data_IF_281818515163
#
_entry.id   IF_281818515163
#
_cell.length_a   1.000
_cell.length_b   1.000
_cell.length_c   1.000
_cell.angle_alpha   90.00
_cell.angle_beta   90.00
_cell.angle_gamma   90.00
#
_symmetry.space_group_name_H-M   'P 1'
#
loop_
_entity.id
_entity.type
_entity.pdbx_description
1 polymer ?
#
# COMPACT_ATOMS: atom_id res chain seq x y z
N UNK A 1 14.40 6.74 20.25
CA UNK A 1 13.02 8.01 20.05
C UNK A 1 12.65 7.10 19.09
N UNK A 2 11.26 7.53 19.98
CA UNK A 2 10.00 6.90 19.53
C UNK A 2 9.27 7.59 18.23
N UNK A 3 8.64 6.89 17.68
CA UNK A 3 8.19 7.72 16.57
C UNK A 3 6.40 7.36 16.19
N UNK A 4 5.45 8.68 15.83
CA UNK A 4 4.18 8.72 16.07
C UNK A 4 3.66 9.09 14.49
N UNK A 5 2.52 8.02 14.00
CA UNK A 5 1.52 8.45 13.17
C UNK A 5 0.83 10.29 13.89
N UNK A 6 0.40 10.53 13.20
CA UNK A 6 0.36 11.39 14.06
C UNK A 6 -1.25 12.12 13.17
N UNK A 7 -1.25 12.26 11.87
CA UNK A 7 -1.73 12.58 10.69
C UNK A 7 -2.42 11.62 8.92
N UNK A 8 -3.51 11.17 8.74
CA UNK A 8 -3.16 10.63 7.68
C UNK A 8 -4.83 10.68 6.81
N UNK A 9 -4.30 10.53 5.64
CA UNK A 9 -5.52 10.67 4.74
C UNK A 9 -5.72 9.49 3.31
N UNK A 10 -6.99 8.32 3.23
CA UNK A 10 -6.86 7.41 2.69
C UNK A 10 -7.54 7.73 1.25
N UNK A 11 -7.50 7.36 0.09
CA UNK A 11 -8.02 7.84 -1.27
C UNK A 11 -8.59 5.98 -1.90
N UNK A 12 -9.47 5.31 -1.60
CA UNK A 12 -9.41 4.36 -2.06
C UNK A 12 -11.42 4.40 -2.82
N UNK A 13 -12.11 3.36 -3.83
CA UNK A 13 -13.50 2.88 -4.01
C UNK A 13 -13.37 1.62 -3.52
N UNK A 14 -14.74 1.32 -2.97
CA UNK A 14 -14.84 -0.37 -2.99
C UNK A 14 -15.91 -0.56 -4.52
N UNK A 15 -16.16 0.53 -4.83
CA UNK A 15 -16.97 0.15 -6.30
C UNK A 15 -16.26 -0.75 -7.43
N UNK A 16 -16.87 -1.37 -8.42
CA UNK A 16 -16.29 -2.18 -9.31
C UNK A 16 -16.82 -1.78 -10.64
N UNK A 17 -15.92 -1.15 -11.72
CA UNK A 17 -16.11 -0.99 -12.84
C UNK A 17 -15.70 -2.28 -13.65
N UNK A 18 -16.71 -2.33 -14.70
CA UNK A 18 -15.63 -3.48 -15.67
C UNK A 18 -14.97 -2.44 -16.90
N UNK A 19 -13.70 -2.99 -16.86
CA UNK A 19 -12.70 -2.41 -18.03
C UNK A 19 -13.03 -3.16 -19.41
N UNK A 20 -13.04 -2.99 -20.27
CA UNK A 20 -13.01 -3.47 -21.52
C UNK A 20 -11.45 -3.39 -22.01
N UNK A 21 -10.64 -4.87 -21.19
CA UNK A 21 -9.96 -4.96 -22.06
C UNK A 21 -10.09 -5.48 -22.91
N UNK A 22 -9.02 -5.72 -24.70
CA UNK A 22 -9.36 -6.60 -25.61
C UNK A 22 -9.03 -8.28 -25.58
N UNK A 23 -8.46 -8.07 -24.43
CA UNK A 23 -7.84 -10.24 -24.12
C UNK A 23 -8.16 -10.27 -22.93
N UNK A 24 -8.16 -9.47 -22.31
CA UNK A 24 -8.59 -9.77 -20.55
C UNK A 24 -9.53 -8.77 -20.22
N UNK A 25 -10.78 -8.97 -20.32
CA UNK A 25 -11.80 -7.95 -19.75
C UNK A 25 -11.71 -8.43 -18.15
N UNK A 26 -11.56 -7.37 -17.12
CA UNK A 26 -11.71 -7.92 -15.71
C UNK A 26 -12.71 -6.15 -15.04
N UNK A 27 -12.93 -6.40 -14.20
CA UNK A 27 -13.32 -5.72 -13.05
C UNK A 27 -12.10 -5.17 -12.28
N UNK A 28 -12.31 -3.95 -11.90
CA UNK A 28 -11.79 -2.85 -11.52
C UNK A 28 -11.88 -2.13 -9.91
N UNK A 29 -11.35 -1.82 -9.28
CA UNK A 29 -12.02 -0.39 -8.44
C UNK A 29 -11.17 0.74 -9.41
N UNK A 30 -11.84 1.35 -9.68
CA UNK A 30 -11.45 2.97 -9.96
C UNK A 30 -12.48 3.90 -9.67
N UNK A 31 -11.97 5.23 -9.67
CA UNK A 31 -12.72 6.23 -9.04
C UNK A 31 -13.13 6.68 -10.22
N UNK A 32 -14.72 7.32 -10.50
CA UNK A 32 -15.61 7.30 -12.09
C UNK A 32 -14.94 8.32 -12.68
N UNK A 33 -14.51 9.66 -12.12
CA UNK A 33 -13.61 10.71 -12.59
C UNK A 33 -12.56 10.12 -13.50
N UNK A 34 -11.90 9.01 -13.10
CA UNK A 34 -10.68 8.62 -13.90
C UNK A 34 -11.04 7.56 -14.81
N UNK A 35 -12.06 7.45 -15.05
CA UNK A 35 -12.20 6.17 -15.86
C UNK A 35 -11.98 6.65 -17.56
N UNK A 36 -12.80 7.72 -17.95
CA UNK A 36 -12.75 8.37 -19.46
C UNK A 36 -11.25 8.52 -19.71
N UNK A 37 -10.61 9.34 -18.71
CA UNK A 37 -8.60 9.57 -18.88
C UNK A 37 -7.80 8.16 -18.89
N UNK A 38 -8.09 7.06 -18.26
CA UNK A 38 -7.74 5.88 -18.22
C UNK A 38 -7.54 5.29 -19.88
N UNK A 39 -9.38 5.33 -20.06
CA UNK A 39 -9.50 4.78 -21.33
C UNK A 39 -8.75 5.20 -22.55
N UNK A 40 -8.83 6.64 -22.55
CA UNK A 40 -8.35 7.72 -23.60
C UNK A 40 -7.02 7.68 -23.85
N UNK A 41 -6.11 7.31 -22.38
CA UNK A 41 -4.71 7.51 -22.54
C UNK A 41 -4.13 9.29 -22.26
N UNK A 42 -5.65 10.22 -22.07
CA UNK A 42 -4.96 11.46 -21.71
C UNK A 42 -4.80 12.48 -20.69
N UNK A 43 -4.72 11.56 -19.53
CA UNK A 43 -4.00 12.05 -18.46
C UNK A 43 -3.44 10.94 -17.36
N UNK A 44 -2.43 11.26 -16.82
CA UNK A 44 -1.91 11.19 -15.49
C UNK A 44 -2.87 10.64 -14.60
N UNK A 45 -3.48 9.26 -14.38
CA UNK A 45 -4.56 9.54 -12.86
C UNK A 45 -3.73 9.41 -11.75
N UNK A 46 -2.68 8.69 -11.38
CA UNK A 46 -2.02 9.11 -10.52
C UNK A 46 -2.13 10.31 -9.64
N UNK A 47 -1.34 11.69 -10.45
CA UNK A 47 -2.01 12.73 -10.22
C UNK A 47 -3.59 13.04 -9.43
N UNK A 48 -4.22 12.29 -10.26
CA UNK A 48 -5.42 12.73 -9.26
C UNK A 48 -5.47 12.12 -8.15
N UNK A 49 -5.45 10.58 -8.49
CA UNK A 49 -5.45 10.00 -7.36
C UNK A 49 -4.89 10.45 -5.84
N UNK A 50 -3.82 11.04 -6.20
CA UNK A 50 -2.85 11.94 -4.96
C UNK A 50 -3.49 12.98 -4.61
N UNK A 51 -4.57 13.67 -5.18
CA UNK A 51 -4.68 15.54 -5.21
C UNK A 51 -6.29 14.84 -4.20
N UNK A 52 -6.67 13.55 -4.17
CA UNK A 52 -8.00 13.09 -3.18
C UNK A 52 -7.25 13.23 -1.86
N UNK A 53 -5.76 12.92 -1.39
CA UNK A 53 -5.34 13.03 -0.31
C UNK A 53 -4.64 14.48 0.06
N UNK A 54 -4.45 14.93 -0.89
CA UNK A 54 -3.71 16.31 -0.64
C UNK A 54 -4.60 17.54 -0.29
N UNK A 55 -4.98 17.20 1.12
CA UNK A 55 -6.34 18.40 2.19
C UNK A 55 -5.55 19.69 2.00
N UNK A 56 -6.09 20.83 0.93
CA UNK A 56 -5.44 21.90 1.27
C UNK A 56 -5.69 22.53 2.83
N UNK A 57 -6.20 22.45 3.48
CA UNK A 57 -6.47 22.64 5.07
C UNK A 57 -5.22 21.83 5.56
N UNK A 58 -5.28 20.82 5.37
CA UNK A 58 -3.82 19.48 5.97
C UNK A 58 -2.49 20.21 5.47
N UNK A 59 -2.88 20.58 4.16
CA UNK A 59 -1.22 21.39 3.60
C UNK A 59 -0.89 22.40 4.03
N UNK A 60 -2.06 22.90 4.59
CA UNK A 60 -1.57 24.68 4.76
C UNK A 60 -1.05 24.70 6.58
N UNK A 61 -1.96 23.34 7.59
CA UNK A 61 -1.29 22.88 9.10
C UNK A 61 -0.31 22.58 8.94
N UNK A 62 0.29 21.79 7.61
CA UNK A 62 1.16 21.53 7.94
C UNK A 62 2.82 22.31 7.79
N UNK A 63 2.70 23.10 6.94
CA UNK A 63 3.22 24.15 6.77
C UNK A 63 2.98 25.61 8.00
N UNK A 64 1.93 25.82 8.93
CA UNK A 64 2.20 26.69 9.86
C UNK A 64 2.77 25.83 11.40
N UNK A 65 2.58 24.42 11.04
CA UNK A 65 3.20 23.71 12.30
C UNK A 65 4.48 23.55 11.54
N UNK A 66 5.50 23.90 11.20
CA UNK A 66 6.66 23.90 11.09
C UNK A 66 7.20 23.44 12.42
N UNK A 67 8.23 22.11 12.67
CA UNK A 67 8.56 21.90 13.89
C UNK A 67 10.10 21.88 14.11
N UNK A 68 10.68 21.68 12.95
CA UNK A 68 12.07 21.79 12.50
C UNK A 68 12.34 20.85 11.33
N UNK A 69 13.79 19.67 10.96
CA UNK A 69 13.72 19.11 10.01
C UNK A 69 12.88 18.41 9.16
N UNK A 70 12.27 18.62 8.35
CA UNK A 70 10.64 17.61 7.61
C UNK A 70 11.59 16.86 6.21
N UNK A 71 11.28 15.76 5.97
CA UNK A 71 10.85 15.11 5.10
C UNK A 71 9.59 14.65 4.38
N UNK A 72 9.92 14.26 2.91
CA UNK A 72 8.75 14.17 2.31
C UNK A 72 9.60 13.10 1.70
N UNK A 73 8.86 11.96 1.59
CA UNK A 73 8.83 10.52 0.81
C UNK A 73 7.82 10.27 -0.27
N UNK A 74 7.67 9.96 -1.01
CA UNK A 74 6.86 9.45 -1.89
C UNK A 74 6.80 7.59 -2.18
N UNK A 75 6.15 7.29 -2.05
CA UNK A 75 6.00 5.64 -2.40
C UNK A 75 4.90 5.30 -3.90
N UNK A 76 5.42 4.67 -4.51
CA UNK A 76 5.03 4.33 -5.72
C UNK A 76 5.28 3.12 -6.80
N UNK A 77 4.79 2.35 -7.02
CA UNK A 77 5.04 0.87 -7.42
C UNK A 77 6.01 1.29 -8.75
N UNK A 78 4.82 1.55 -9.83
CA UNK A 78 5.18 2.03 -10.79
C UNK A 78 4.58 2.94 -11.98
N UNK A 79 3.76 3.45 -11.06
CA UNK A 79 2.74 4.69 -11.33
C UNK A 79 3.86 5.75 -12.36
N UNK A 80 2.87 6.14 -13.55
CA UNK A 80 4.00 6.47 -14.35
C UNK A 80 3.05 8.08 -14.58
N UNK A 81 4.11 9.31 -13.82
CA UNK A 81 3.20 10.45 -13.77
C UNK A 81 3.42 11.34 -15.04
N UNK A 82 3.87 11.08 -15.91
CA UNK A 82 4.30 11.30 -17.35
C UNK A 82 3.48 11.27 -18.39
N UNK A 83 2.34 10.64 -18.72
CA UNK A 83 1.78 10.26 -19.41
C UNK A 83 0.94 11.42 -20.98
N UNK A 84 1.39 12.18 -20.83
CA UNK A 84 1.24 13.42 -20.91
C UNK A 84 1.66 13.82 -22.35
N UNK A 85 2.59 12.62 -22.69
CA UNK A 85 3.73 13.22 -23.76
C UNK A 85 4.30 12.67 -25.11
N UNK A 86 3.87 10.98 -25.00
CA UNK A 86 4.04 10.66 -26.13
C UNK A 86 2.64 9.81 -26.66
N UNK A 87 2.24 10.40 -27.67
CA UNK A 87 1.09 10.50 -28.43
C UNK A 87 1.40 9.94 -29.30
N UNK A 88 1.08 8.56 -29.63
CA UNK A 88 0.35 8.28 -31.70
C UNK A 88 -0.26 9.00 -31.97
N UNK A 89 0.27 10.03 -32.75
CA UNK A 89 -0.60 10.71 -34.07
C UNK A 89 -1.41 9.74 -34.92
N UNK A 90 -2.49 10.10 -35.87
CA UNK A 90 -3.22 9.26 -36.58
C UNK A 90 -2.73 8.68 -37.70
N UNK A 91 -0.99 8.75 -37.85
CA UNK A 91 -0.70 8.28 -38.71
C UNK A 91 -0.01 7.10 -38.34
N UNK A 92 0.67 6.95 -36.55
CA UNK A 92 1.15 5.85 -35.77
C UNK A 92 2.94 6.72 -35.86
N UNK A 93 3.10 7.82 -35.68
CA UNK A 93 4.07 8.61 -35.60
C UNK A 93 4.04 8.68 -34.06
N UNK A 94 5.38 9.11 -32.99
CA UNK A 94 5.35 9.49 -32.21
C UNK A 94 5.64 11.09 -32.19
N UNK A 95 4.34 11.21 -31.30
CA UNK A 95 4.93 13.49 -31.14
C UNK A 95 5.23 13.21 -29.66
N UNK A 96 6.81 13.81 -29.40
CA UNK A 96 7.02 14.21 -27.92
C UNK A 96 7.38 15.46 -27.62
N UNK A 97 6.73 15.68 -26.46
CA UNK A 97 6.66 16.93 -25.95
C UNK A 97 8.21 17.27 -24.94
N UNK A 98 8.57 18.10 -24.66
CA UNK A 98 10.03 17.78 -23.99
C UNK A 98 9.31 18.10 -22.79
N UNK A 99 8.23 18.17 -22.48
CA UNK A 99 8.26 18.08 -21.27
C UNK A 99 8.51 16.92 -20.41
N UNK A 100 7.62 15.97 -21.02
CA UNK A 100 7.70 14.43 -20.88
C UNK A 100 8.54 13.74 -20.12
N UNK A 101 9.84 13.92 -20.48
CA UNK A 101 11.19 13.47 -19.61
C UNK A 101 11.07 14.03 -17.67
N UNK A 102 11.05 14.94 -17.91
CA UNK A 102 11.02 15.91 -16.97
C UNK A 102 10.09 15.27 -16.00
N UNK A 103 8.52 15.20 -16.52
CA UNK A 103 7.28 14.76 -15.75
C UNK A 103 7.13 13.43 -15.77
N UNK A 104 7.93 12.60 -16.52
CA UNK A 104 8.28 11.43 -15.79
C UNK A 104 9.13 10.70 -14.71
N UNK A 105 10.03 11.31 -13.88
CA UNK A 105 10.35 11.25 -13.30
C UNK A 105 9.80 11.46 -11.50
N UNK A 106 9.33 9.99 -11.30
CA UNK A 106 8.73 10.26 -10.13
C UNK A 106 9.41 11.48 -8.84
N UNK A 107 10.64 11.45 -8.88
CA UNK A 107 11.07 12.71 -8.00
C UNK A 107 10.63 13.66 -8.69
N UNK A 108 10.67 14.20 -9.55
CA UNK A 108 10.22 15.55 -10.09
C UNK A 108 8.21 16.11 -10.06
N UNK A 109 8.18 14.61 -9.39
CA UNK A 109 6.72 14.86 -8.63
C UNK A 109 6.19 15.17 -7.22
N UNK A 110 7.12 14.19 -6.58
CA UNK A 110 7.63 14.39 -5.63
C UNK A 110 8.20 15.48 -4.56
N UNK A 111 8.97 16.08 -5.58
CA UNK A 111 9.26 17.57 -5.26
C UNK A 111 8.04 19.01 -5.15
N UNK A 112 7.39 18.15 -6.65
CA UNK A 112 6.04 19.58 -6.26
C UNK A 112 5.09 19.16 -5.17
N UNK A 113 5.11 18.24 -5.02
CA UNK A 113 4.00 17.79 -3.86
C UNK A 113 4.96 18.01 -2.44
N UNK A 114 5.69 18.08 -2.50
CA UNK A 114 6.55 18.68 -1.17
C UNK A 114 6.70 19.81 -1.00
N UNK A 115 6.76 20.81 -1.98
CA UNK A 115 6.51 22.13 -2.15
C UNK A 115 5.41 22.95 -1.60
N UNK A 116 4.53 22.13 -1.57
CA UNK A 116 2.98 22.29 -1.18
C UNK A 116 2.95 21.97 0.36
N UNK A 117 4.05 21.11 1.06
CA UNK A 117 3.81 20.62 2.44
C UNK A 117 4.81 22.06 3.56
N UNK A 118 5.29 22.72 2.73
CA UNK A 118 6.00 23.39 3.55
C UNK A 118 7.97 23.48 3.04
N UNK A 119 8.44 23.70 3.97
CA UNK A 119 10.06 23.74 3.73
C UNK A 119 10.62 22.34 4.04
N UNK A 120 11.14 21.56 3.36
CA UNK A 120 11.55 20.02 3.19
C UNK A 120 13.08 20.13 2.70
N UNK A 121 13.45 19.39 4.13
CA UNK A 121 14.92 19.21 3.99
C UNK A 121 15.49 17.88 3.40
N UNK A 122 14.20 17.35 3.08
CA UNK A 122 14.78 15.94 2.14
C UNK A 122 14.02 15.39 1.44
N UNK A 123 13.87 14.82 0.59
CA UNK A 123 12.59 14.49 -0.84
C UNK A 123 13.30 13.25 -1.29
N UNK A 124 12.45 12.21 -1.13
CA UNK A 124 12.79 10.90 -1.76
C UNK A 124 12.20 9.83 -2.30
N UNK A 125 12.06 8.76 -3.00
CA UNK A 125 11.00 8.12 -3.59
C UNK A 125 11.93 6.79 -3.92
N UNK A 126 10.66 5.86 -3.57
CA UNK A 126 10.48 4.14 -3.44
C UNK A 126 9.62 3.81 -4.53
N UNK A 127 10.13 2.87 -5.07
CA UNK A 127 9.89 1.75 -5.92
C UNK A 127 9.97 0.29 -6.57
N UNK A 128 9.66 -0.29 -4.78
CA UNK A 128 9.64 -1.51 -4.83
C UNK A 128 8.24 -2.59 -4.84
N UNK A 129 7.79 -2.20 -6.13
CA UNK A 129 6.30 -2.93 -6.46
C UNK A 129 5.17 -2.24 -5.49
N UNK A 130 4.77 -4.13 -5.07
CA UNK A 130 3.65 -3.66 -4.17
C UNK A 130 4.18 -3.33 -2.71
N UNK A 131 5.35 -3.57 -2.66
CA UNK A 131 6.31 -3.38 -1.10
C UNK A 131 6.54 -1.52 -0.96
N UNK A 132 6.20 -0.56 -2.06
CA UNK A 132 6.66 0.53 -1.58
C UNK A 132 6.56 1.66 -0.61
N UNK A 133 5.23 1.11 -0.05
CA UNK A 133 4.89 1.90 1.11
C UNK A 133 4.98 1.35 2.57
N UNK A 134 5.36 0.40 2.73
CA UNK A 134 5.45 -0.34 3.55
C UNK A 134 7.30 -0.27 3.92
N UNK A 135 7.65 -0.41 2.90
CA UNK A 135 9.58 -0.56 2.80
C UNK A 135 9.70 1.08 3.36
N UNK A 136 9.21 1.61 2.67
CA UNK A 136 9.31 3.34 3.11
C UNK A 136 9.16 3.59 4.60
N UNK A 137 8.78 3.24 5.15
CA UNK A 137 8.79 3.04 6.78
C UNK A 137 10.23 2.99 7.13
N UNK A 138 10.51 1.68 6.86
CA UNK A 138 12.04 1.78 7.60
C UNK A 138 13.12 3.25 7.12
N UNK A 139 12.97 3.61 6.06
CA UNK A 139 13.18 5.32 5.46
C UNK A 139 12.97 6.36 6.36
N UNK A 140 11.57 6.17 6.76
CA UNK A 140 10.97 7.19 7.81
C UNK A 140 11.71 6.42 9.71
N UNK A 141 11.70 5.67 9.55
CA UNK A 141 12.71 5.49 10.94
C UNK A 141 13.91 5.78 10.99
N UNK A 142 14.13 5.57 9.49
CA UNK A 142 16.22 6.06 10.03
C UNK A 142 16.01 7.60 9.57
N UNK A 143 15.27 8.15 9.15
CA UNK A 143 15.35 9.34 9.08
C UNK A 143 15.26 10.15 10.52
N UNK A 144 14.24 9.64 11.17
CA UNK A 144 13.59 10.16 12.74
C UNK A 144 14.57 9.79 13.57
N UNK A 145 15.32 8.31 13.76
CA UNK A 145 16.23 8.01 14.99
C UNK A 145 17.53 8.13 14.59
N UNK A 146 17.79 8.48 12.73
CA UNK A 146 19.19 8.48 13.26
C UNK A 146 20.15 9.52 12.33
N UNK A 147 18.67 10.22 11.46
CA UNK A 147 19.42 11.82 10.93
C UNK A 147 19.03 12.70 11.62
N UNK A 148 17.69 12.49 12.83
CA UNK A 148 17.00 13.89 13.98
C UNK A 148 16.01 14.58 12.70
N UNK A 149 15.39 13.92 12.07
CA UNK A 149 13.86 14.41 11.51
C UNK A 149 12.88 14.55 12.57
N UNK A 150 12.21 16.07 12.78
CA UNK A 150 11.15 15.94 13.56
C UNK A 150 9.85 15.22 12.89
N UNK A 151 9.90 15.54 11.53
CA UNK A 151 8.71 15.16 10.71
C UNK A 151 8.84 14.38 9.53
N UNK A 152 8.13 13.31 9.03
CA UNK A 152 8.02 12.66 8.20
C UNK A 152 6.98 12.49 7.22
N UNK A 153 6.79 13.22 5.98
CA UNK A 153 5.86 13.05 5.58
C UNK A 153 5.80 11.83 4.41
N UNK A 154 4.91 11.00 4.61
CA UNK A 154 4.56 10.06 3.57
C UNK A 154 3.44 9.81 2.55
N UNK A 155 3.92 10.44 1.15
CA UNK A 155 2.56 9.88 0.14
C UNK A 155 2.71 8.38 -0.27
N UNK A 156 1.53 7.87 -0.14
CA UNK A 156 1.77 6.37 -1.02
C UNK A 156 0.49 6.67 -2.43
N UNK A 157 0.84 6.58 -3.67
CA UNK A 157 -0.03 6.92 -4.34
C UNK A 157 0.37 5.70 -5.60
N UNK A 158 -0.89 5.51 -6.19
CA UNK A 158 -0.52 4.01 -7.20
C UNK A 158 -2.18 4.19 -8.39
N UNK A 159 -1.74 4.47 -9.76
CA UNK A 159 -2.42 4.00 -10.95
C UNK A 159 -2.22 3.15 -11.68
N UNK A 160 -2.15 1.57 -11.71
CA UNK A 160 -2.08 0.98 -12.91
C UNK A 160 -3.24 0.26 -13.11
N UNK A 161 -4.34 0.95 -13.32
CA UNK A 161 -5.44 0.89 -14.13
C UNK A 161 -5.52 1.02 -15.23
N UNK A 162 -4.64 0.42 -16.27
CA UNK A 162 -4.22 0.45 -18.05
C UNK A 162 -4.10 -0.76 -18.55
N UNK A 163 -4.41 -0.88 -20.01
CA UNK A 163 -4.34 -2.09 -20.99
C UNK A 163 -3.03 -2.86 -20.67
N UNK A 164 -1.95 -2.50 -20.28
CA UNK A 164 -0.72 -2.76 -20.61
C UNK A 164 -0.81 -3.47 -19.33
N UNK A 165 -0.91 -3.23 -17.97
CA UNK A 165 -0.94 -3.88 -16.84
C UNK A 165 -2.11 -4.94 -16.60
N UNK A 166 -3.34 -4.16 -17.27
CA UNK A 166 -4.58 -5.15 -16.85
C UNK A 166 -4.05 -6.28 -17.81
N UNK A 167 -3.05 -6.66 -18.53
CA UNK A 167 -2.93 -7.61 -19.62
C UNK A 167 -2.01 -8.59 -19.10
N UNK A 168 -0.69 -8.30 -18.43
CA UNK A 168 0.00 -8.34 -17.99
C UNK A 168 -0.12 -9.19 -17.07
N UNK A 169 -1.19 -8.87 -15.91
CA UNK A 169 -1.34 -9.45 -14.88
C UNK A 169 -2.65 -10.91 -15.62
N UNK A 170 -3.28 -10.15 -16.17
CA UNK A 170 -4.39 -11.46 -16.66
C UNK A 170 -3.72 -12.28 -17.25
N UNK A 171 -2.49 -12.26 -18.71
CA UNK A 171 -1.87 -13.19 -18.73
C UNK A 171 -1.17 -14.27 -17.36
N UNK A 172 -0.64 -13.55 -16.58
CA UNK A 172 -0.22 -14.28 -15.04
C UNK A 172 -0.71 -14.83 -14.32
N UNK A 173 -2.20 -14.40 -15.24
CA UNK A 173 -3.15 -15.45 -13.79
C UNK A 173 -3.18 -14.97 -12.58
N UNK A 174 -2.77 -13.74 -12.28
CA UNK A 174 -2.60 -12.92 -10.81
C UNK A 174 -4.04 -12.48 -10.28
N UNK A 175 -4.60 -11.85 -11.61
CA UNK A 175 -5.68 -11.35 -11.65
C UNK A 175 -7.36 -12.02 -11.83
N UNK A 176 -8.24 -11.63 -11.16
CA UNK A 176 -9.66 -12.48 -11.38
C UNK A 176 -9.91 -11.65 -12.70
N UNK A 177 -9.72 -12.28 -14.26
CA UNK A 177 -10.93 -11.89 -15.19
C UNK A 177 -12.11 -12.13 -15.26
N UNK A 178 -12.60 -11.91 -16.12
CA UNK A 178 -13.86 -12.29 -15.97
C UNK A 178 -14.41 -13.31 -16.53
N UNK A 179 -13.67 -13.37 -17.56
CA UNK A 179 -13.91 -15.75 -17.82
C UNK A 179 -13.36 -16.10 -16.88
N UNK A 180 -12.30 -15.95 -15.77
CA UNK A 180 -12.19 -17.17 -14.84
C UNK A 180 -13.24 -17.03 -13.91
N UNK A 181 -13.60 -15.87 -13.05
CA UNK A 181 -14.64 -15.49 -12.70
C UNK A 181 -16.15 -16.21 -12.95
N UNK A 182 -16.44 -16.76 -14.37
CA UNK A 182 -17.31 -17.34 -15.27
C UNK A 182 -17.28 -18.60 -14.84
N UNK A 183 -16.08 -18.56 -15.20
CA UNK A 183 -15.93 -20.66 -15.40
C UNK A 183 -15.89 -21.11 -14.00
N UNK A 184 -15.28 -20.57 -12.98
CA UNK A 184 -14.98 -20.86 -11.86
C UNK A 184 -15.85 -20.81 -10.71
N UNK A 185 -17.08 -19.48 -11.29
CA UNK A 185 -17.75 -18.86 -10.20
C UNK A 185 -17.53 -18.82 -8.99
N UNK A 186 -16.12 -17.99 -8.86
CA UNK A 186 -15.61 -17.37 -7.99
C UNK A 186 -15.55 -15.97 -8.20
N UNK A 187 -15.42 -15.06 -7.00
CA UNK A 187 -15.23 -13.86 -6.45
C UNK A 187 -13.80 -13.57 -5.87
N UNK A 188 -12.99 -12.68 -5.66
CA UNK A 188 -12.06 -11.84 -5.01
C UNK A 188 -11.93 -12.39 -3.77
N UNK A 189 -10.86 -12.96 -2.94
CA UNK A 189 -11.32 -13.29 -1.62
C UNK A 189 -9.70 -13.84 -1.41
N UNK A 190 -9.46 -13.53 -0.30
CA UNK A 190 -8.04 -14.25 0.52
C UNK A 190 -7.86 -15.25 1.27
N UNK A 191 -7.08 -16.23 1.46
CA UNK A 191 -6.92 -17.51 2.41
C UNK A 191 -8.32 -18.17 2.24
N UNK A 192 -8.69 -18.68 1.08
CA UNK A 192 -10.01 -19.17 1.17
C UNK A 192 -9.53 -20.43 0.02
N UNK A 193 -10.66 -21.52 0.11
CA UNK A 193 -10.21 -22.82 -0.55
C UNK A 193 -11.05 -22.53 -2.21
N UNK A 194 -12.34 -21.84 -1.90
CA UNK A 194 -13.11 -21.89 -2.90
C UNK A 194 -12.42 -20.27 -3.88
N UNK A 195 -12.68 -19.12 -3.20
CA UNK A 195 -12.68 -17.96 -3.86
C UNK A 195 -11.30 -18.04 -3.72
N UNK A 196 -10.80 -16.96 -5.03
CA UNK A 196 -9.09 -16.48 -4.69
C UNK A 196 -9.02 -15.36 -5.79
N UNK A 197 -8.07 -14.66 -6.02
CA UNK A 197 -7.74 -13.29 -7.04
C UNK A 197 -8.02 -11.98 -5.87
N UNK A 198 -7.68 -11.15 -7.02
CA UNK A 198 -8.07 -10.09 -6.66
C UNK A 198 -8.28 -9.18 -8.30
N UNK A 199 -9.06 -8.10 -7.98
CA UNK A 199 -9.21 -6.66 -8.69
C UNK A 199 -7.96 -5.67 -8.38
N UNK A 200 -7.59 -5.06 -9.31
CA UNK A 200 -6.49 -3.98 -9.89
C UNK A 200 -7.14 -2.90 -9.42
N UNK A 201 -6.55 -1.95 -8.39
CA UNK A 201 -7.08 -0.93 -7.59
C UNK A 201 -6.34 0.39 -8.19
N UNK A 202 -6.89 1.59 -7.77
CA UNK A 202 -6.23 3.00 -7.86
C UNK A 202 -6.56 3.41 -6.33
N UNK A 203 -5.62 3.88 -5.80
CA UNK A 203 -5.40 4.19 -4.25
C UNK A 203 -4.36 5.26 -3.98
N UNK A 204 -4.31 6.41 -3.30
CA UNK A 204 -3.40 6.99 -2.77
C UNK A 204 -3.73 6.83 -0.70
N UNK A 205 -2.73 7.36 0.34
CA UNK A 205 -2.81 7.46 1.45
C UNK A 205 -1.77 8.34 1.35
N UNK A 206 -1.83 9.45 2.51
CA UNK A 206 -0.86 10.16 2.72
C UNK A 206 -0.91 10.00 4.45
N UNK A 207 0.35 9.65 4.88
CA UNK A 207 0.81 10.01 6.35
C UNK A 207 1.50 10.87 6.74
N UNK A 208 1.21 11.19 7.77
CA UNK A 208 2.76 12.22 8.72
C UNK A 208 2.95 11.29 10.41
N UNK A 209 4.40 11.27 9.64
CA UNK A 209 5.09 10.72 10.64
C UNK A 209 6.27 11.61 12.08
N UNK A 210 5.87 11.81 12.85
CA UNK A 210 6.73 12.85 14.05
C UNK A 210 7.46 12.06 14.99
N UNK A 211 8.68 12.78 14.96
CA UNK A 211 9.34 12.40 16.44
C UNK A 211 8.39 12.41 18.13
N UNK A 212 9.30 11.56 18.90
CA UNK A 212 8.29 12.15 20.40
C UNK A 212 8.57 13.97 20.63
N UNK A 213 9.53 13.96 20.54
CA UNK A 213 9.98 15.55 20.67
C UNK A 213 8.83 16.19 19.70
N UNK A 214 9.23 16.32 18.61
CA UNK A 214 8.20 16.79 18.09
C UNK A 214 6.26 16.38 17.93
N UNK A 215 6.11 15.64 18.90
CA UNK A 215 4.68 15.13 19.12
C UNK A 215 4.33 16.30 20.38
N UNK A 216 5.42 16.32 21.19
CA UNK A 216 5.36 17.05 22.92
C UNK A 216 4.93 18.98 22.01
N UNK A 217 5.22 19.36 21.00
CA UNK A 217 5.10 20.51 21.03
C UNK A 217 3.01 20.60 20.00
N UNK A 218 2.41 19.40 20.44
CA UNK A 218 0.75 19.26 20.06
C UNK A 218 0.45 19.56 19.33
N UNK A 219 0.64 19.94 17.68
CA UNK A 219 0.25 19.84 16.54
C UNK A 219 -0.74 19.53 16.05
N UNK A 220 -0.73 17.71 16.42
CA UNK A 220 -0.96 16.88 16.04
C UNK A 220 -1.43 15.76 16.95
N UNK A 221 -2.23 14.86 17.57
CA UNK A 221 -2.12 13.78 18.22
C UNK A 221 -1.69 12.92 17.71
N UNK A 222 -1.65 11.72 18.65
CA UNK A 222 -0.81 10.96 18.57
C UNK A 222 -1.76 9.39 17.98
N UNK A 223 -2.17 8.79 16.90
CA UNK A 223 -3.14 8.13 16.34
C UNK A 223 -2.27 6.73 16.90
N UNK A 224 -0.90 6.56 16.31
CA UNK A 224 -0.67 5.27 16.57
C UNK A 224 0.99 5.56 16.71
N UNK A 225 1.97 4.45 16.98
CA UNK A 225 3.29 4.54 17.30
C UNK A 225 3.56 3.30 16.44
N UNK A 226 4.79 4.16 15.71
CA UNK A 226 6.13 2.88 14.60
C UNK A 226 6.61 2.52 15.45
N UNK A 227 6.33 0.83 15.84
CA UNK A 227 7.62 0.49 16.53
C UNK A 227 8.82 0.16 16.28
N UNK A 228 8.02 -0.61 14.82
CA UNK A 228 9.59 -1.04 13.84
C UNK A 228 9.02 -1.20 12.30
N UNK A 229 10.09 -0.83 11.51
CA UNK A 229 9.90 -1.38 10.18
C UNK A 229 10.90 -2.10 9.30
N UNK A 230 10.67 -3.50 8.69
CA UNK A 230 12.20 -4.30 8.18
C UNK A 230 11.64 -4.50 6.88
N UNK A 231 12.85 -4.34 5.94
CA UNK A 231 12.04 -4.98 4.55
C UNK A 231 13.47 -6.64 4.58
N UNK A 232 13.02 -7.27 3.89
CA UNK A 232 13.86 -8.46 3.20
C UNK A 232 13.73 -8.76 2.12
N UNK A 233 14.70 -9.76 1.64
CA UNK A 233 14.38 -9.92 -0.22
C UNK A 233 14.80 -11.55 0.04
N UNK A 234 14.24 -12.65 0.00
CA UNK A 234 14.25 -13.60 -0.46
C UNK A 234 15.12 -13.95 -1.93
N UNK A 235 15.43 -15.27 -2.06
CA UNK A 235 16.24 -15.77 -2.61
C UNK A 235 15.12 -16.72 -3.80
N UNK A 236 14.40 -16.63 -4.99
CA UNK A 236 13.48 -17.42 -5.65
C UNK A 236 14.01 -17.65 -7.07
N UNK A 237 13.81 -18.59 -7.79
CA UNK A 237 13.92 -19.08 -8.49
C UNK A 237 13.54 -18.29 -10.09
N UNK A 238 12.32 -17.27 -9.32
CA UNK A 238 11.46 -15.79 -10.53
C UNK A 238 11.47 -15.03 -9.62
N UNK A 239 11.26 -13.61 -10.26
CA UNK A 239 11.02 -12.34 -9.71
C UNK A 239 9.41 -12.22 -9.67
N UNK A 240 8.71 -13.18 -9.86
CA UNK A 240 7.07 -13.20 -9.58
C UNK A 240 6.43 -14.43 -8.56
N UNK A 241 6.95 -15.38 -8.35
CA UNK A 241 7.05 -16.25 -7.73
C UNK A 241 7.63 -16.67 -6.05
N UNK A 242 6.82 -16.94 -4.96
CA UNK A 242 7.13 -16.59 -3.76
C UNK A 242 7.45 -17.95 -3.50
N UNK A 243 8.49 -18.12 -2.26
CA UNK A 243 8.69 -20.17 -1.77
C UNK A 243 7.73 -20.01 -0.94
N UNK A 244 7.00 -21.45 -1.00
CA UNK A 244 5.64 -22.20 -0.46
C UNK A 244 6.57 -22.57 1.22
N UNK A 245 7.40 -22.02 1.55
CA UNK A 245 8.01 -21.78 2.92
C UNK A 245 7.74 -20.70 3.56
N UNK A 246 7.34 -19.39 3.04
CA UNK A 246 6.98 -17.66 3.55
C UNK A 246 8.33 -17.09 3.82
N UNK A 247 9.43 -18.01 3.35
CA UNK A 247 10.83 -17.55 3.90
C UNK A 247 11.03 -16.04 4.29
N UNK A 248 10.74 -15.39 2.51
CA UNK A 248 10.52 -13.85 2.62
C UNK A 248 9.66 -13.34 3.92
N UNK A 249 8.66 -13.25 4.10
CA UNK A 249 7.48 -12.93 4.69
C UNK A 249 8.12 -13.48 6.48
N UNK A 250 8.60 -14.38 6.48
CA UNK A 250 9.17 -15.20 8.16
C UNK A 250 10.61 -13.54 8.30
N UNK A 251 11.26 -13.84 7.27
CA UNK A 251 12.39 -12.94 7.40
C UNK A 251 12.42 -11.44 7.89
N UNK A 252 11.17 -10.83 6.65
CA UNK A 252 10.59 -9.63 7.31
C UNK A 252 9.70 -9.01 8.78
N UNK A 253 8.79 -10.55 9.08
CA UNK A 253 8.72 -10.21 10.43
C UNK A 253 9.42 -10.48 11.79
N UNK A 254 10.36 -11.58 11.71
CA UNK A 254 11.40 -11.67 12.68
C UNK A 254 12.20 -10.68 12.54
N UNK A 255 13.16 -9.82 11.59
CA UNK A 255 13.62 -8.76 11.26
C UNK A 255 13.16 -7.60 12.09
N UNK A 256 11.54 -7.52 12.33
CA UNK A 256 10.78 -6.16 12.69
C UNK A 256 10.75 -6.41 14.46
N UNK A 257 10.52 -7.71 14.36
CA UNK A 257 10.50 -8.18 15.80
C UNK A 257 11.32 -7.92 16.49
N UNK A 258 12.82 -8.35 16.14
CA UNK A 258 14.11 -8.11 16.80
C UNK A 258 14.46 -6.45 16.70
N UNK A 259 13.85 -5.96 15.67
CA UNK A 259 14.34 -4.46 16.12
C UNK A 259 13.56 -3.22 16.88
N UNK A 260 12.60 -3.78 17.40
CA UNK A 260 11.73 -3.41 18.10
C UNK A 260 11.79 -3.73 19.85
N UNK A 261 12.05 -5.06 20.00
CA UNK A 261 12.17 -6.57 20.85
C UNK A 261 10.83 -6.59 21.52
N UNK A 262 9.66 -6.67 20.45
CA UNK A 262 8.69 -6.87 20.72
C UNK A 262 8.79 -8.34 20.83
N UNK A 263 7.51 -9.16 21.48
CA UNK A 263 7.71 -10.55 21.64
C UNK A 263 6.65 -10.98 20.06
N UNK A 264 6.45 -12.40 20.04
CA UNK A 264 5.70 -12.63 18.97
C UNK A 264 3.97 -12.53 19.17
N UNK A 265 3.78 -12.81 20.68
CA UNK A 265 2.75 -13.16 21.74
C UNK A 265 1.74 -11.66 22.18
N UNK A 266 2.95 -10.85 21.87
CA UNK A 266 2.16 -9.64 21.75
C UNK A 266 1.31 -9.43 20.40
N UNK A 267 1.66 -9.79 19.46
CA UNK A 267 0.86 -9.71 18.11
C UNK A 267 -0.21 -10.27 17.77
N UNK A 268 -1.53 -9.55 17.86
CA UNK A 268 -3.00 -9.83 18.00
C UNK A 268 -3.67 -9.19 16.74
N UNK A 269 -2.86 -8.48 15.97
CA UNK A 269 -3.41 -8.28 14.60
C UNK A 269 -3.04 -8.33 13.54
N UNK A 270 -3.13 -8.75 12.75
CA UNK A 270 -2.39 -8.93 11.40
C UNK A 270 -2.91 -8.70 10.15
N UNK A 271 -2.66 -7.43 9.67
CA UNK A 271 -2.64 -6.59 8.42
C UNK A 271 -1.88 -7.90 7.43
N UNK A 272 -2.76 -8.50 6.00
CA UNK A 272 -1.82 -10.02 5.68
C UNK A 272 -1.25 -8.51 4.24
N UNK A 273 -0.79 -9.08 3.23
CA UNK A 273 -0.57 -8.54 2.14
C UNK A 273 -1.91 -9.35 1.29
N UNK A 274 -2.32 -10.76 1.65
CA UNK A 274 -3.46 -11.13 1.38
C UNK A 274 -4.19 -10.89 -0.33
N UNK A 275 -3.06 -11.62 -1.75
CA UNK A 275 -3.64 -10.70 -2.55
C UNK A 275 -4.82 -12.42 -3.20
N UNK A 276 -4.81 -13.12 -2.21
CA UNK A 276 -5.66 -14.22 -2.68
C UNK A 276 -5.46 -15.32 -4.22
N UNK A 277 -4.15 -14.85 -4.25
CA UNK A 277 -3.58 -15.97 -5.33
C UNK A 277 -2.51 -17.04 -4.38
N UNK A 278 -2.82 -18.26 -5.01
CA UNK A 278 -2.30 -19.75 -3.72
C UNK A 278 -0.84 -19.51 -3.43
N UNK A 279 0.06 -19.07 -4.28
CA UNK A 279 1.69 -19.06 -3.87
C UNK A 279 1.41 -17.79 -3.31
N UNK A 280 0.71 -16.81 -3.15
CA UNK A 280 0.64 -15.53 -2.16
C UNK A 280 0.40 -16.56 -0.57
N UNK A 281 -0.62 -17.01 -0.78
CA UNK A 281 -1.85 -17.39 0.58
C UNK A 281 -1.22 -18.70 1.18
N UNK A 282 -0.26 -19.18 0.11
CA UNK A 282 0.02 -20.28 0.82
C UNK A 282 1.19 -20.02 1.83
N UNK A 283 2.62 -19.26 1.15
CA UNK A 283 3.30 -18.84 1.35
C UNK A 283 3.07 -18.12 2.82
N UNK A 284 2.19 -16.92 2.93
CA UNK A 284 2.33 -16.10 3.77
C UNK A 284 1.39 -16.99 5.08
N UNK A 285 0.40 -17.33 4.99
CA UNK A 285 -0.16 -18.22 5.76
C UNK A 285 1.01 -19.23 6.53
N UNK A 286 1.97 -19.99 6.21
CA UNK A 286 3.05 -20.33 6.35
C UNK A 286 4.51 -19.74 7.55
N UNK A 287 4.46 -18.43 7.07
CA UNK A 287 5.41 -17.84 7.57
C UNK A 287 4.37 -17.03 9.15
N UNK A 288 3.26 -16.82 8.92
CA UNK A 288 2.36 -16.17 9.78
C UNK A 288 2.51 -17.40 10.90
N UNK A 289 1.73 -18.44 10.75
CA UNK A 289 1.84 -19.53 11.44
C UNK A 289 3.12 -20.29 12.41
N UNK A 290 4.29 -20.25 11.32
CA UNK A 290 5.37 -20.11 12.22
C UNK A 290 6.15 -19.24 13.14
N UNK A 291 6.39 -17.70 13.03
CA UNK A 291 6.37 -16.76 13.15
C UNK A 291 5.14 -16.09 14.66
N UNK A 292 4.30 -16.48 14.85
CA UNK A 292 3.05 -15.95 15.32
C UNK A 292 2.09 -16.90 16.28
N UNK A 293 1.32 -17.15 17.51
CA UNK A 293 1.09 -18.44 17.71
C UNK A 293 -0.47 -18.04 18.25
N UNK A 294 -1.43 -16.19 18.29
CA UNK A 294 -2.09 -16.62 19.06
C UNK A 294 -2.82 -14.68 18.03
N UNK A 295 -3.48 -14.72 17.40
CA UNK A 295 -3.55 -13.35 16.34
C UNK A 295 -5.00 -13.59 15.46
N UNK A 296 -5.25 -12.26 14.94
CA UNK A 296 -6.53 -13.03 13.83
C UNK A 296 -5.82 -11.69 12.79
N UNK A 297 -6.21 -12.05 11.41
CA UNK A 297 -5.56 -11.95 10.52
C UNK A 297 -6.78 -11.20 9.54
N UNK A 298 -6.10 -10.13 8.41
CA UNK A 298 -7.74 -9.48 7.91
C UNK A 298 -6.62 -9.17 6.88
N UNK A 299 -7.53 -8.69 5.48
CA UNK A 299 -7.09 -8.25 4.01
C UNK A 299 -7.88 -7.19 3.57
N UNK A 300 -7.46 -5.86 3.06
CA UNK A 300 -8.25 -5.11 2.37
C UNK A 300 -8.51 -5.24 0.77
N UNK A 301 -7.36 -5.90 -0.11
CA UNK A 301 -7.71 -6.00 -1.65
C UNK A 301 -9.06 -6.27 -1.82
N UNK A 302 -9.31 -7.14 -1.73
CA UNK A 302 -10.97 -7.70 -1.89
C UNK A 302 -11.85 -6.76 -1.52
N UNK A 303 -12.13 -5.56 -1.01
CA UNK A 303 -12.71 -4.36 -0.75
C UNK A 303 -11.98 -3.28 -1.96
N UNK A 304 -10.73 -2.86 -1.75
CA UNK A 304 -10.59 -2.13 -2.77
C UNK A 304 -10.03 -2.23 -3.73
N UNK A 305 -9.47 -3.63 -3.93
CA UNK A 305 -8.50 -3.83 -4.96
C UNK A 305 -7.33 -3.91 -4.73
N UNK A 306 -6.19 -4.72 -5.40
CA UNK A 306 -4.90 -4.07 -5.24
C UNK A 306 -4.53 -3.00 -5.66
N UNK A 307 -4.18 -1.88 -5.08
CA UNK A 307 -3.54 -0.74 -5.38
C UNK A 307 -1.86 -0.91 -5.42
N UNK A 308 -1.32 -1.59 -5.58
CA UNK A 308 -0.09 -1.68 -5.98
C UNK A 308 0.78 -1.13 -5.03
N UNK A 309 1.63 -0.55 -5.00
CA UNK A 309 2.83 0.76 -4.52
C UNK A 309 2.02 0.95 -3.35
N UNK A 310 0.49 1.56 -3.44
CA UNK A 310 -0.09 2.18 -2.13
C UNK A 310 -0.69 1.08 -1.62
N UNK A 311 -0.75 -0.15 -1.55
CA UNK A 311 -0.64 -1.32 -0.99
C UNK A 311 -0.80 -1.23 0.44
N UNK A 312 0.80 -1.28 0.60
CA UNK A 312 1.06 -1.46 2.39
C UNK A 312 0.73 -0.25 3.02
N UNK A 313 0.95 1.40 2.81
CA UNK A 313 0.20 1.79 3.68
C UNK A 313 -1.17 2.39 3.61
N UNK A 314 -1.85 2.24 2.34
CA UNK A 314 -3.49 2.33 2.27
C UNK A 314 -3.98 1.48 3.54
N UNK A 315 -4.09 0.29 2.99
CA UNK A 315 -4.29 -0.92 3.51
C UNK A 315 -3.95 -0.68 4.83
N UNK A 316 -2.87 -0.35 5.74
CA UNK A 316 -2.28 0.02 7.23
C UNK A 316 -3.63 1.05 7.56
N UNK A 317 -3.51 2.23 7.06
CA UNK A 317 -4.53 3.42 7.61
C UNK A 317 -5.95 3.08 7.95
N UNK A 318 -6.62 2.13 6.50
CA UNK A 318 -7.83 1.56 6.62
C UNK A 318 -7.87 0.66 8.10
N UNK A 319 -7.31 -0.04 8.52
CA UNK A 319 -7.44 -0.71 9.24
C UNK A 319 -7.21 -0.04 10.74
N UNK A 320 -6.42 1.04 10.32
CA UNK A 320 -6.55 1.88 11.69
C UNK A 320 -7.57 2.85 11.94
N UNK A 321 -8.67 2.82 10.99
CA UNK A 321 -9.72 3.63 10.84
C UNK A 321 -10.72 2.53 11.48
N UNK A 322 -10.50 1.73 11.38
CA UNK A 322 -11.80 0.53 11.59
C UNK A 322 -11.26 0.11 13.50
N UNK A 323 -9.93 0.00 13.21
CA UNK A 323 -9.58 -0.37 15.24
C UNK A 323 -9.98 0.74 15.88
N UNK A 324 -9.92 2.28 15.39
CA UNK A 324 -10.62 3.35 15.94
C UNK A 324 -12.36 3.43 16.25
N UNK A 325 -12.51 2.50 15.28
CA UNK A 325 -14.10 2.20 15.61
C UNK A 325 -14.18 0.82 16.39
N UNK A 326 -13.27 0.24 17.01
CA UNK A 326 -13.52 -0.62 17.98
C UNK A 326 -13.39 -2.67 17.37
N UNK A 327 -12.97 -2.35 15.78
CA UNK A 327 -13.40 -3.69 14.86
C UNK A 327 -12.67 -3.64 14.55
N UNK A 328 -12.10 -5.54 14.00
CA UNK A 328 -11.27 -6.00 12.93
C UNK A 328 -12.12 -6.09 11.93
N UNK A 329 -11.93 -5.85 10.62
CA UNK A 329 -12.96 -6.30 9.95
C UNK A 329 -12.86 -8.02 8.84
N UNK A 330 -13.44 -8.87 8.86
CA UNK A 330 -13.35 -9.61 8.43
C UNK A 330 -13.09 -9.78 6.86
N UNK A 331 -12.36 -10.70 6.19
CA UNK A 331 -11.60 -11.08 4.68
C UNK A 331 -12.92 -10.85 3.88
N UNK A 332 -13.42 -9.92 2.84
CA UNK A 332 -14.45 -10.09 2.25
C UNK A 332 -14.72 -11.04 0.83
N UNK A 333 -15.85 -11.55 1.06
CA UNK A 333 -15.88 -13.08 -0.15
C UNK A 333 -15.16 -14.30 0.93
N UNK A 334 -14.90 -14.48 2.10
CA UNK A 334 -14.46 -15.58 2.73
C UNK A 334 -15.48 -16.34 2.76
N UNK A 335 -15.55 -17.79 2.59
CA UNK A 335 -16.53 -18.72 2.86
C UNK A 335 -15.94 -19.54 3.85
N UNK A 336 -14.96 -19.72 4.68
CA UNK A 336 -14.31 -20.62 5.63
C UNK A 336 -14.63 -19.73 7.01
N UNK A 337 -15.28 -20.60 7.70
CA UNK A 337 -14.66 -20.25 9.36
C UNK A 337 -13.56 -20.42 9.72
N UNK A 338 -12.94 -19.96 10.46
CA UNK A 338 -11.29 -19.68 10.90
C UNK A 338 -11.50 -18.82 11.79
N UNK A 339 -10.34 -19.02 13.46
CA UNK A 339 -10.15 -18.04 14.39
C UNK A 339 -9.21 -17.37 13.84
N UNK A 340 -8.24 -17.34 12.94
CA UNK A 340 -7.13 -16.69 12.36
C UNK A 340 -7.61 -15.75 11.38
N UNK A 341 -7.81 -16.07 10.26
CA UNK A 341 -8.42 -15.82 9.28
C UNK A 341 -9.70 -15.07 9.24
N UNK A 342 -9.97 -14.19 9.58
CA UNK A 342 -11.51 -13.43 10.30
C UNK A 342 -12.31 -13.62 8.61
N UNK A 343 -13.67 -14.44 8.65
CA UNK A 343 -14.75 -14.34 7.35
C UNK A 343 -15.52 -13.03 7.78
N UNK A 344 -15.95 -12.69 9.24
CA UNK A 344 -16.46 -11.94 9.74
C UNK A 344 -16.03 -10.79 10.18
N UNK A 345 -16.13 -9.53 10.73
CA UNK A 345 -16.18 -8.48 11.58
C UNK A 345 -16.10 -8.89 12.99
N UNK A 346 -15.00 -8.65 13.81
CA UNK A 346 -14.62 -9.23 14.96
C UNK A 346 -14.21 -7.60 16.20
N UNK A 347 -14.25 -7.85 17.54
CA UNK A 347 -14.68 -6.55 18.18
C UNK A 347 -12.62 -6.63 18.57
N UNK A 348 -12.06 -6.07 17.84
CA UNK A 348 -10.47 -5.36 17.97
C UNK A 348 -10.13 -6.19 19.40
N UNK A 349 -9.12 -7.03 19.46
CA UNK A 349 -8.17 -7.61 20.60
C UNK A 349 -7.28 -6.51 20.85
N UNK A 350 -6.59 -6.20 22.23
CA UNK A 350 -5.79 -5.64 22.27
C UNK A 350 -4.66 -6.22 21.73
N UNK A 351 -3.17 -4.96 21.37
CA UNK A 351 -2.13 -5.23 20.92
C UNK A 351 -1.22 -4.57 19.91
N UNK A 352 -0.40 -5.34 19.66
CA UNK A 352 0.79 -4.72 18.56
C UNK A 352 -0.14 -5.20 17.50
N UNK A 353 0.00 -4.46 16.14
CA UNK A 353 -0.35 -4.48 15.01
C UNK A 353 0.61 -4.80 14.24
N UNK A 354 0.43 -6.26 13.01
CA UNK A 354 1.48 -6.22 12.25
C UNK A 354 0.89 -6.11 10.97
N UNK A 355 1.55 -4.71 9.87
CA UNK A 355 1.34 -5.17 8.71
C UNK A 355 2.52 -6.55 7.52
N UNK A 356 1.94 -6.15 6.68
CA UNK A 356 2.83 -6.79 5.73
C UNK A 356 2.48 -6.90 4.36
N UNK A 357 3.41 -6.58 3.26
CA UNK A 357 3.07 -6.46 1.81
C UNK A 357 4.28 -7.61 1.18
N UNK A 358 4.27 -7.81 0.11
CA UNK A 358 5.07 -8.28 -0.55
C UNK A 358 5.06 -7.72 -2.04
N UNK A 359 6.23 -7.80 -2.75
CA UNK A 359 6.23 -7.69 -3.81
C UNK A 359 6.77 -8.29 -5.02
N UNK A 360 6.47 -7.99 -6.11
CA UNK A 360 7.58 -8.80 -7.41
C UNK A 360 8.81 -8.31 -7.07
N UNK A 361 9.87 -9.16 -7.40
CA UNK A 361 11.34 -8.61 -7.47
C UNK A 361 11.48 -9.77 -5.70
N UNK A 362 10.88 -10.07 -5.30
CA UNK A 362 10.84 -10.97 -3.78
C UNK A 362 11.41 -10.01 -2.90
N UNK A 363 10.70 -9.02 -2.79
CA UNK A 363 11.00 -8.18 -1.59
C UNK A 363 9.65 -8.06 -0.80
N UNK A 364 9.91 -8.19 0.13
CA UNK A 364 8.83 -8.24 1.90
C UNK A 364 9.12 -7.54 2.75
N UNK A 365 8.06 -6.99 3.07
CA UNK A 365 7.77 -5.92 4.34
C UNK A 365 7.16 -6.08 5.39
N UNK A 366 7.14 -5.77 6.46
CA UNK A 366 6.89 -5.81 7.66
C UNK A 366 6.85 -4.84 8.52
N UNK A 367 5.27 -3.83 9.17
CA UNK A 367 5.55 -2.52 9.80
C UNK A 367 4.67 -3.22 11.53
N UNK A 368 5.53 -2.85 12.64
CA UNK A 368 4.98 -3.06 13.50
C UNK A 368 3.98 -1.63 14.35
N UNK A 369 3.30 -1.59 14.88
CA UNK A 369 1.75 -0.37 15.33
C UNK A 369 1.84 -0.83 16.57
N UNK A 370 1.79 0.13 17.61
CA UNK A 370 0.52 0.35 18.89
C UNK A 370 -0.02 1.31 18.25
N UNK A 371 -1.08 0.89 18.51
CA UNK A 371 -2.45 2.04 18.34
C UNK A 371 -2.54 2.56 19.87
N UNK A 372 -2.42 3.89 19.62
CA UNK A 372 -3.27 5.13 20.74
C UNK A 372 -4.81 5.33 20.30
N UNK A 373 -5.48 4.21 21.37
CA UNK A 373 -7.15 4.45 21.52
C UNK A 373 -7.24 5.06 23.02
#
# INVERSE_FOLDING_TARGET
MRIFLTESRTACTEDTTLFENHTFPQRVHLFPETYNRVKTGLINPAHQVAEKVLDPALLKRLRETQTGKTAFLLASGNSNFANEGAKLNRENEWTYNYKVLPLSLTQIYAGRVAAQCGEIDHTATDATACTSSLKVLMDVQTLIKFYGFDRVIVLAVEDQVNNMTLQFFGEAKATLTESMAETHQVVPSAFDSKNFGFYIGQGAALAVFESEEALKKGHFPARAELLSAWTATEVATNAIGQREDGQGFRRAIEGALKLCQVSSEQIKIVKTHGTGTRSNNDAEKAALERCLSDFVATSYKQRIGHTMGASGLLETLLLFNDLEKGTVPGILNRSEEDHVFLSEAIEAPEGTVLSLSAGMGNVFSAALFNMRI
#
